data_IF_427117762801
#
_entry.id   IF_427117762801
#
_cell.length_a   1.000
_cell.length_b   1.000
_cell.length_c   1.000
_cell.angle_alpha   90.00
_cell.angle_beta   90.00
_cell.angle_gamma   90.00
#
_symmetry.space_group_name_H-M   'P 1'
#
loop_
_entity.id
_entity.type
_entity.pdbx_description
1 polymer ?
#
# COMPACT_ATOMS: atom_id res chain seq x y z
N UNK A 1 -15.50 26.91 15.30
CA UNK A 1 -15.28 25.45 16.04
C UNK A 1 -14.46 24.47 15.65
N UNK A 2 -13.49 24.83 14.27
CA UNK A 2 -12.31 23.93 14.09
C UNK A 2 -11.56 23.89 15.03
N UNK A 3 -11.32 25.51 15.37
CA UNK A 3 -10.14 25.48 16.75
C UNK A 3 -9.95 24.93 18.15
N UNK A 4 -11.56 24.97 18.52
CA UNK A 4 -11.53 24.21 19.79
C UNK A 4 -11.26 23.07 20.01
N UNK A 5 -11.88 22.31 18.81
CA UNK A 5 -11.73 20.81 18.34
C UNK A 5 -10.04 20.53 18.07
N UNK A 6 -8.78 21.06 18.25
CA UNK A 6 -7.53 21.05 18.01
C UNK A 6 -6.91 20.80 19.98
N UNK A 7 -7.30 21.48 20.77
CA UNK A 7 -7.01 21.65 21.96
C UNK A 7 -7.80 20.20 22.68
N UNK A 8 -8.51 19.66 21.69
CA UNK A 8 -8.79 18.07 22.87
C UNK A 8 -8.22 16.91 22.42
N UNK A 9 -7.42 16.74 21.07
CA UNK A 9 -7.09 15.36 20.74
C UNK A 9 -5.27 14.98 21.26
N UNK A 10 -5.31 14.08 22.08
CA UNK A 10 -4.28 13.34 22.64
C UNK A 10 -2.96 13.13 21.80
N UNK A 11 -1.78 14.16 21.98
CA UNK A 11 -0.79 13.58 21.16
C UNK A 11 -0.22 13.03 20.52
N UNK A 12 -0.34 11.34 21.24
CA UNK A 12 -0.34 10.05 20.55
C UNK A 12 -2.22 9.44 20.91
N UNK A 13 -2.17 8.99 19.60
CA UNK A 13 -3.63 7.98 19.68
C UNK A 13 -3.04 6.60 19.50
N UNK A 14 -2.90 6.12 20.59
CA UNK A 14 -3.12 4.15 20.67
C UNK A 14 -3.76 3.47 20.96
N UNK A 15 -4.94 4.21 20.51
CA UNK A 15 -6.49 3.26 20.74
C UNK A 15 -7.01 2.67 19.35
N UNK A 16 -6.03 3.01 18.07
CA UNK A 16 -5.99 2.55 17.12
C UNK A 16 -5.35 0.69 16.62
N UNK A 17 -6.83 0.02 16.26
CA UNK A 17 -6.34 -1.37 16.23
C UNK A 17 -5.05 -1.98 15.41
N UNK A 18 -4.71 -1.03 14.32
CA UNK A 18 -3.88 -1.33 13.32
C UNK A 18 -2.53 -0.29 13.53
N UNK A 19 -2.53 0.72 13.47
CA UNK A 19 -1.56 1.45 14.05
C UNK A 19 -1.24 2.46 15.27
N UNK A 20 -0.44 3.24 15.65
CA UNK A 20 -0.25 4.11 16.95
C UNK A 20 0.60 5.45 15.60
N UNK A 21 -0.10 6.50 16.13
CA UNK A 21 0.26 7.92 15.58
C UNK A 21 0.19 8.78 16.84
N UNK A 22 1.37 9.66 16.57
CA UNK A 22 1.53 10.72 17.23
C UNK A 22 1.86 12.33 16.20
N UNK A 23 0.78 12.84 17.04
CA UNK A 23 1.65 14.73 15.92
C UNK A 23 1.82 15.37 17.24
N UNK A 24 3.16 16.01 17.16
CA UNK A 24 3.54 16.71 18.15
C UNK A 24 3.89 18.48 17.20
N UNK A 25 3.66 19.59 17.62
CA UNK A 25 3.39 20.71 17.22
C UNK A 25 4.45 21.82 17.61
N UNK A 26 5.04 22.61 17.74
CA UNK A 26 6.13 23.75 18.11
C UNK A 26 7.73 23.27 18.23
N UNK A 27 8.13 23.38 19.00
CA UNK A 27 9.36 23.10 19.05
C UNK A 27 9.86 21.71 18.85
N UNK A 28 9.76 20.92 18.26
CA UNK A 28 10.43 19.21 17.91
C UNK A 28 11.52 18.97 17.56
N UNK A 29 12.01 18.18 18.39
CA UNK A 29 13.60 17.94 18.39
C UNK A 29 14.04 16.46 17.90
N UNK A 30 13.95 15.80 16.65
CA UNK A 30 14.45 14.55 16.45
C UNK A 30 15.75 14.61 16.82
N UNK A 31 16.10 13.36 17.63
CA UNK A 31 17.46 13.06 17.50
C UNK A 31 17.83 11.51 16.96
N UNK A 32 18.65 11.07 16.58
CA UNK A 32 19.06 9.84 15.51
C UNK A 32 19.08 8.48 16.15
N UNK A 33 18.63 8.80 17.53
CA UNK A 33 18.55 6.83 18.66
C UNK A 33 17.03 7.43 18.42
N UNK A 34 16.42 7.31 17.84
CA UNK A 34 14.84 7.76 17.88
C UNK A 34 14.36 8.06 19.02
N UNK A 35 14.83 9.36 18.88
CA UNK A 35 14.01 9.82 20.49
C UNK A 35 13.49 11.24 20.30
N UNK A 36 12.48 11.12 20.39
CA UNK A 36 11.85 12.98 19.91
C UNK A 36 11.05 13.64 21.10
N UNK A 37 12.18 14.64 20.89
CA UNK A 37 11.86 15.94 22.38
C UNK A 37 10.71 16.97 21.97
N UNK A 38 10.13 17.18 22.47
CA UNK A 38 9.43 18.44 22.32
C UNK A 38 8.56 19.03 23.36
N UNK A 39 9.15 20.48 22.89
CA UNK A 39 9.20 21.90 24.25
C UNK A 39 8.19 22.01 24.42
N UNK A 40 7.29 22.40 25.14
CA UNK A 40 6.46 22.69 25.85
C UNK A 40 6.30 24.18 26.95
N UNK A 41 5.82 25.00 26.26
CA UNK A 41 5.66 26.69 27.50
C UNK A 41 5.10 25.75 28.56
N UNK A 42 5.68 25.82 29.77
CA UNK A 42 4.87 25.88 31.12
C UNK A 42 3.37 26.37 30.95
N UNK A 43 3.11 27.70 30.60
CA UNK A 43 1.65 28.22 30.32
C UNK A 43 0.34 27.53 30.06
N UNK A 44 1.36 26.56 28.98
CA UNK A 44 0.17 25.66 28.19
C UNK A 44 -0.49 24.55 28.88
N UNK A 45 -1.71 24.70 28.61
CA UNK A 45 -3.05 23.46 29.19
C UNK A 45 -1.94 22.26 29.15
N UNK A 46 -1.56 21.23 30.06
CA UNK A 46 -0.86 20.26 30.70
C UNK A 46 0.83 20.67 30.48
N UNK A 47 1.08 21.62 30.54
CA UNK A 47 2.62 22.07 30.46
C UNK A 47 3.24 21.67 31.31
N UNK A 48 3.67 21.21 32.58
CA UNK A 48 3.84 20.82 33.83
C UNK A 48 4.10 19.42 33.69
N UNK A 49 3.91 18.48 33.49
CA UNK A 49 4.01 17.07 33.65
C UNK A 49 5.01 16.97 32.22
N UNK A 50 6.08 16.50 33.11
CA UNK A 50 6.62 15.47 31.76
C UNK A 50 6.14 13.82 31.68
N UNK A 51 6.15 14.05 30.02
CA UNK A 51 5.08 12.50 29.46
C UNK A 51 6.30 12.02 28.68
N UNK A 52 5.94 10.73 28.53
CA UNK A 52 7.20 9.89 27.80
C UNK A 52 5.81 8.89 27.22
N UNK A 53 5.98 8.50 25.67
CA UNK A 53 5.30 7.64 24.58
C UNK A 53 6.29 6.78 23.89
N UNK A 54 5.97 5.36 24.00
CA UNK A 54 6.63 4.45 23.22
C UNK A 54 5.94 4.15 22.32
N UNK A 55 6.28 4.29 21.00
CA UNK A 55 5.36 4.36 19.67
C UNK A 55 6.75 3.67 18.31
N UNK A 56 5.94 2.63 17.71
CA UNK A 56 6.45 2.10 16.58
C UNK A 56 5.87 2.63 15.49
N UNK A 57 6.25 3.21 14.59
CA UNK A 57 5.66 4.06 13.09
C UNK A 57 5.32 2.87 12.16
N UNK A 58 4.33 2.17 12.38
CA UNK A 58 4.00 0.59 11.88
C UNK A 58 2.48 0.25 12.01
N UNK A 59 2.15 0.25 10.49
CA UNK A 59 0.12 -0.09 10.24
C UNK A 59 -0.14 -1.65 11.10
N UNK A 60 1.27 -2.26 10.70
CA UNK A 60 0.38 -4.24 11.58
C UNK A 60 0.92 -4.80 13.15
N UNK A 61 -0.03 -3.25 14.04
CA UNK A 61 0.08 -3.60 15.64
C UNK A 61 -0.19 -4.90 15.46
N UNK A 62 0.58 -5.61 16.50
CA UNK A 62 0.37 -7.03 16.98
C UNK A 62 0.67 -8.12 16.08
N UNK A 63 1.03 -8.13 14.83
CA UNK A 63 1.60 -8.78 13.56
C UNK A 63 3.27 -9.38 14.14
N UNK A 64 3.14 -10.69 13.65
CA UNK A 64 4.53 -11.13 13.95
C UNK A 64 6.10 -10.38 13.74
N UNK A 65 5.74 -9.50 12.97
CA UNK A 65 6.81 -8.53 12.21
C UNK A 65 7.19 -7.29 12.96
N UNK A 66 6.21 -6.85 13.83
CA UNK A 66 6.16 -5.79 14.81
C UNK A 66 7.38 -5.58 15.42
N UNK A 67 8.21 -6.58 16.29
CA UNK A 67 9.35 -6.46 16.69
C UNK A 67 10.89 -5.98 16.26
N UNK A 68 10.88 -6.70 14.93
CA UNK A 68 11.52 -5.97 13.74
C UNK A 68 11.64 -4.27 13.37
N UNK A 69 10.24 -3.84 14.03
CA UNK A 69 10.50 -2.27 13.52
C UNK A 69 10.83 -1.69 15.02
N UNK A 70 11.45 -0.23 14.56
CA UNK A 70 12.31 0.31 15.74
C UNK A 70 11.35 0.95 16.70
N UNK A 71 11.36 0.69 17.80
CA UNK A 71 10.43 1.68 18.77
C UNK A 71 11.32 3.13 18.71
N UNK A 72 10.19 4.06 18.89
CA UNK A 72 10.40 5.45 19.24
C UNK A 72 10.21 5.96 20.47
N UNK A 73 10.53 6.59 21.10
CA UNK A 73 10.73 7.52 21.99
C UNK A 73 10.12 8.99 22.25
N UNK A 74 9.12 9.42 22.59
CA UNK A 74 8.58 10.71 22.26
C UNK A 74 8.74 11.24 23.61
N UNK A 75 9.81 12.70 24.23
CA UNK A 75 9.80 13.14 24.98
C UNK A 75 9.00 14.56 25.34
N UNK A 76 8.17 15.04 26.09
CA UNK A 76 8.05 15.87 26.58
C UNK A 76 8.83 16.86 27.53
N UNK A 77 8.85 18.08 27.10
CA UNK A 77 9.88 18.47 28.04
C UNK A 77 9.85 20.11 28.14
N UNK A 78 9.70 20.78 29.63
CA UNK A 78 9.33 22.59 29.32
C UNK A 78 10.16 23.38 28.70
N UNK A 79 9.67 24.00 28.32
CA UNK A 79 10.93 25.13 27.11
C UNK A 79 11.53 25.78 28.52
N UNK A 80 12.95 25.19 27.78
CA UNK A 80 14.23 25.85 28.14
C UNK A 80 14.70 24.85 29.41
N UNK A 81 14.22 24.09 29.34
CA UNK A 81 14.87 22.57 29.78
C UNK A 81 16.30 22.24 29.46
N UNK A 82 17.14 22.10 30.38
CA UNK A 82 18.16 21.57 30.23
C UNK A 82 18.77 20.06 29.72
N UNK A 83 17.79 19.55 29.33
CA UNK A 83 17.92 18.30 29.12
C UNK A 83 17.52 17.64 27.29
N UNK A 84 17.13 19.35 26.70
CA UNK A 84 16.28 18.98 25.82
C UNK A 84 17.73 19.18 24.55
N UNK A 85 18.09 18.45 23.66
CA UNK A 85 19.42 18.58 22.90
C UNK A 85 19.23 19.98 22.09
N UNK A 86 20.62 20.61 21.82
CA UNK A 86 20.56 21.50 20.81
C UNK A 86 19.97 21.21 19.34
N UNK A 87 19.27 21.82 18.56
CA UNK A 87 19.72 21.88 17.17
C UNK A 87 20.64 22.26 16.41
N UNK A 88 21.30 21.02 16.09
CA UNK A 88 22.14 21.09 14.60
C UNK A 88 21.55 21.35 13.42
N UNK A 89 20.48 21.57 12.80
CA UNK A 89 19.88 21.47 11.69
C UNK A 89 18.63 21.86 12.08
N UNK A 90 17.63 22.99 11.48
CA UNK A 90 16.03 23.02 11.92
C UNK A 90 15.92 23.47 10.14
N UNK A 91 14.77 22.68 10.38
CA UNK A 91 13.62 22.55 9.23
C UNK A 91 12.03 23.71 9.21
N UNK A 92 12.00 24.39 8.57
CA UNK A 92 10.85 25.05 8.20
C UNK A 92 9.77 24.19 8.12
N UNK A 93 9.55 23.25 7.23
CA UNK A 93 8.59 22.60 6.77
C UNK A 93 8.60 21.36 7.87
N UNK A 94 6.83 20.68 7.85
CA UNK A 94 6.86 19.27 8.75
C UNK A 94 8.18 18.34 8.83
N UNK A 95 7.45 17.58 9.69
CA UNK A 95 8.05 16.03 9.09
C UNK A 95 7.13 14.68 9.25
N UNK A 96 7.22 13.77 8.68
CA UNK A 96 6.43 12.36 9.06
C UNK A 96 7.25 11.42 8.94
N UNK A 97 7.73 10.25 10.36
CA UNK A 97 8.48 9.57 10.34
C UNK A 97 7.73 8.39 10.49
N UNK A 98 7.90 7.36 9.27
CA UNK A 98 7.67 5.73 9.03
C UNK A 98 8.86 5.14 9.14
N UNK A 99 8.46 3.84 9.09
CA UNK A 99 9.25 2.62 8.69
C UNK A 99 9.31 2.03 7.73
N UNK A 100 10.37 1.31 7.40
CA UNK A 100 10.06 0.48 5.87
C UNK A 100 11.10 -1.09 6.63
N UNK A 101 10.85 -1.52 7.73
CA UNK A 101 10.51 -2.51 8.41
C UNK A 101 9.41 -3.43 7.94
N UNK A 102 9.16 -4.35 8.60
CA UNK A 102 8.42 -5.44 8.58
C UNK A 102 8.26 -6.21 7.25
N UNK A 103 6.85 -6.69 7.22
CA UNK A 103 6.56 -7.44 5.44
C UNK A 103 7.22 -6.43 4.14
N UNK A 104 7.94 -5.72 4.52
CA UNK A 104 7.86 -4.37 2.95
C UNK A 104 9.44 -5.22 2.62
N UNK A 105 8.86 -5.53 0.98
CA UNK A 105 9.66 -6.25 -0.30
C UNK A 105 8.46 -6.83 -1.38
N UNK A 106 7.13 -6.92 -0.30
CA UNK A 106 6.36 -7.37 -0.86
C UNK A 106 5.31 -6.60 -1.19
N UNK A 107 4.82 -5.60 -2.51
CA UNK A 107 3.98 -4.78 -2.73
C UNK A 107 2.82 -4.72 -2.29
N UNK A 108 2.44 -6.07 -1.91
CA UNK A 108 0.66 -6.09 -1.30
C UNK A 108 1.10 -5.26 -0.14
N UNK A 109 2.27 -5.12 0.66
CA UNK A 109 2.46 -4.77 2.34
C UNK A 109 3.43 -3.45 2.21
N UNK A 110 3.91 -3.13 0.36
CA UNK A 110 4.52 -1.60 0.46
C UNK A 110 3.57 -1.11 0.14
N UNK A 111 2.51 -1.19 -0.43
CA UNK A 111 1.17 -0.26 -0.68
C UNK A 111 0.97 -0.02 0.76
N UNK A 112 0.08 -1.03 0.75
CA UNK A 112 -0.63 -1.36 2.27
C UNK A 112 -0.54 -1.02 3.42
N UNK A 113 1.03 -1.09 3.32
CA UNK A 113 1.63 -0.23 5.25
C UNK A 113 2.37 0.45 4.78
N UNK A 114 2.75 0.89 3.84
CA UNK A 114 3.67 2.62 4.12
C UNK A 114 2.70 3.71 2.68
N UNK A 115 3.19 3.19 1.79
CA UNK A 115 2.93 4.12 0.87
C UNK A 115 1.53 4.47 0.91
N UNK A 116 0.58 4.10 0.66
CA UNK A 116 -1.47 4.38 0.43
C UNK A 116 -0.95 5.32 2.45
N UNK A 117 -0.74 4.69 3.40
CA UNK A 117 -0.57 5.40 4.53
C UNK A 117 0.19 6.54 4.87
N UNK A 118 0.94 6.32 4.50
CA UNK A 118 2.32 7.74 3.62
C UNK A 118 1.29 8.89 2.97
N UNK A 119 0.81 8.15 1.74
CA UNK A 119 0.01 9.66 1.08
C UNK A 119 -0.95 9.95 1.84
N UNK A 120 -1.93 9.17 2.90
CA UNK A 120 -2.99 9.66 3.59
C UNK A 120 -2.18 10.85 4.62
N UNK A 121 -1.44 10.71 5.03
CA UNK A 121 -0.76 11.29 6.14
C UNK A 121 0.08 12.61 5.57
N UNK A 122 0.60 12.66 4.37
CA UNK A 122 1.95 13.73 4.19
C UNK A 122 0.67 14.44 2.68
N UNK A 123 0.34 13.69 2.17
CA UNK A 123 0.00 14.72 0.74
C UNK A 123 -0.72 15.81 0.79
N UNK A 124 -1.44 16.27 2.14
CA UNK A 124 -1.89 17.47 2.05
C UNK A 124 -1.12 18.40 2.59
N UNK A 125 -0.11 18.19 2.63
CA UNK A 125 1.50 19.37 2.36
C UNK A 125 1.93 19.92 1.67
N UNK A 126 0.96 19.20 0.33
CA UNK A 126 1.90 19.60 -1.04
C UNK A 126 2.98 19.73 -1.35
N UNK A 127 4.02 18.28 -1.31
CA UNK A 127 5.07 18.34 -0.69
C UNK A 127 6.13 19.18 -0.04
N UNK A 128 5.53 19.83 0.78
CA UNK A 128 5.97 20.59 1.52
C UNK A 128 6.01 19.76 2.99
N UNK A 129 6.83 18.68 3.10
CA UNK A 129 7.21 17.84 4.11
C UNK A 129 8.46 17.18 3.90
N UNK A 130 9.08 17.08 4.82
CA UNK A 130 10.68 15.79 5.07
C UNK A 130 9.76 14.72 5.62
N UNK A 131 10.00 13.62 4.49
CA UNK A 131 9.79 12.54 4.87
C UNK A 131 11.39 11.81 5.32
N UNK A 132 11.31 10.78 7.05
CA UNK A 132 12.37 10.43 7.87
C UNK A 132 11.39 9.08 7.86
N UNK A 133 12.28 8.57 6.90
CA UNK A 133 12.81 6.71 7.00
C UNK A 133 13.43 6.04 8.44
N UNK A 134 12.56 5.69 9.46
CA UNK A 134 13.00 4.48 10.43
C UNK A 134 13.58 3.30 9.49
N UNK A 135 14.11 2.77 10.31
CA UNK A 135 14.69 1.13 9.64
C UNK A 135 14.97 1.53 7.83
N UNK A 136 15.92 2.10 7.55
CA UNK A 136 16.45 2.63 6.14
C UNK A 136 16.55 1.03 5.62
N UNK A 137 15.73 1.01 4.44
CA UNK A 137 16.36 -0.30 3.61
C UNK A 137 16.80 0.49 2.30
N UNK A 138 17.83 0.71 1.56
CA UNK A 138 18.21 1.70 0.97
C UNK A 138 17.83 1.22 -0.46
N UNK A 139 17.63 0.39 -1.17
CA UNK A 139 16.69 -0.62 -2.02
C UNK A 139 15.57 -0.49 -2.30
N UNK A 140 14.83 -0.54 -0.90
CA UNK A 140 12.85 0.01 -0.93
C UNK A 140 13.30 1.49 -1.16
N UNK A 141 14.37 1.96 -0.68
CA UNK A 141 13.87 3.64 -0.82
C UNK A 141 13.91 4.13 -2.60
N UNK A 142 14.84 3.27 -2.87
CA UNK A 142 15.26 3.57 -4.18
C UNK A 142 14.17 3.09 -5.30
N UNK A 143 13.75 2.16 -5.26
CA UNK A 143 12.39 1.46 -5.66
C UNK A 143 11.26 2.36 -5.81
N UNK A 144 10.92 3.16 -4.60
CA UNK A 144 10.04 3.98 -4.73
C UNK A 144 10.12 5.25 -4.77
N UNK A 145 11.35 5.88 -5.33
CA UNK A 145 11.91 7.62 -5.25
C UNK A 145 11.18 8.13 -5.80
N UNK A 146 10.27 7.39 -7.23
CA UNK A 146 9.69 8.43 -7.96
C UNK A 146 8.38 8.81 -7.42
N UNK A 147 7.75 8.15 -6.27
CA UNK A 147 7.07 8.28 -5.77
C UNK A 147 6.83 9.27 -4.40
N UNK A 148 8.05 9.08 -3.64
CA UNK A 148 8.74 9.62 -2.77
C UNK A 148 8.66 10.92 -3.31
N UNK A 149 9.30 11.07 -4.55
CA UNK A 149 9.76 12.55 -4.59
C UNK A 149 8.59 13.50 -4.99
N UNK A 150 7.58 12.89 -5.47
CA UNK A 150 5.92 13.33 -5.53
C UNK A 150 5.34 13.85 -3.66
N UNK A 151 5.88 13.09 -3.18
CA UNK A 151 5.11 13.67 -1.47
C UNK A 151 5.85 14.14 -0.92
N UNK A 152 7.09 14.85 -1.17
CA UNK A 152 8.11 15.79 -0.81
C UNK A 152 9.12 15.89 -1.46
N UNK A 153 8.94 17.68 -1.78
CA UNK A 153 10.38 18.08 -2.74
C UNK A 153 11.66 17.77 -2.13
N UNK A 154 11.53 17.61 -0.27
CA UNK A 154 12.92 16.97 -0.09
C UNK A 154 13.19 15.86 0.15
N UNK A 155 14.81 15.83 -0.01
CA UNK A 155 15.45 14.65 0.15
C UNK A 155 14.91 13.53 1.12
N UNK A 156 14.90 12.23 1.02
CA UNK A 156 14.28 11.31 2.01
C UNK A 156 15.30 11.65 2.92
N UNK A 157 15.22 11.40 3.90
CA UNK A 157 16.31 11.49 5.89
C UNK A 157 16.13 9.60 6.45
N UNK A 158 17.49 9.33 6.42
CA UNK A 158 17.37 8.39 6.73
C UNK A 158 17.46 8.51 8.60
N UNK A 159 16.35 8.32 9.30
CA UNK A 159 16.12 8.78 10.77
C UNK A 159 16.73 7.33 11.58
N UNK A 160 17.28 6.62 11.08
CA UNK A 160 17.92 5.60 12.29
C UNK A 160 19.29 5.51 12.28
N UNK A 161 20.22 4.81 12.46
CA UNK A 161 21.51 4.55 12.70
C UNK A 161 22.51 5.37 12.09
N UNK A 162 22.23 5.54 10.65
CA UNK A 162 23.03 6.01 10.06
C UNK A 162 23.26 7.68 10.27
N UNK A 163 22.70 8.48 11.05
CA UNK A 163 22.92 9.75 11.69
C UNK A 163 23.62 9.65 12.82
N UNK A 164 24.74 10.55 13.05
CA UNK A 164 25.55 10.55 13.55
C UNK A 164 24.90 11.25 15.30
N UNK A 165 25.47 10.37 16.31
CA UNK A 165 24.75 10.06 17.39
C UNK A 165 24.49 11.63 17.84
N UNK A 166 25.12 12.47 17.84
CA UNK A 166 25.01 13.85 17.78
C UNK A 166 24.04 14.81 17.35
N UNK A 167 23.42 14.34 16.06
CA UNK A 167 23.01 15.22 15.15
C UNK A 167 21.48 15.05 15.88
N UNK A 168 20.84 16.58 15.71
CA UNK A 168 19.56 17.33 16.45
C UNK A 168 18.96 17.73 15.61
N UNK A 169 17.67 17.02 14.55
CA UNK A 169 17.29 17.93 13.69
C UNK A 169 15.89 18.34 14.13
N UNK A 170 15.55 19.76 13.65
CA UNK A 170 14.27 20.29 14.44
C UNK A 170 13.71 20.70 13.50
N UNK A 171 11.87 20.69 14.38
CA UNK A 171 11.10 20.72 13.04
C UNK A 171 10.23 21.74 13.80
N UNK A 172 8.95 22.10 13.19
CA UNK A 172 7.55 22.99 13.28
C UNK A 172 6.48 22.08 13.59
N UNK A 173 6.67 20.65 12.96
CA UNK A 173 5.67 19.83 13.69
C UNK A 173 6.60 18.40 12.92
N UNK A 174 6.45 17.36 13.85
CA UNK A 174 6.32 16.12 13.26
C UNK A 174 5.51 14.90 13.73
N UNK A 175 5.43 14.30 12.69
CA UNK A 175 4.04 13.05 12.58
C UNK A 175 4.92 11.76 12.64
N UNK A 176 4.37 11.39 14.08
CA UNK A 176 5.46 9.87 14.11
C UNK A 176 4.30 8.60 13.45
N UNK A 177 4.54 7.88 12.94
CA UNK A 177 3.68 6.88 12.17
C UNK A 177 2.60 7.41 11.33
N UNK A 178 2.47 6.33 10.30
CA UNK A 178 1.71 7.14 9.51
C UNK A 178 0.35 6.74 9.49
N UNK A 179 -0.68 7.70 8.76
CA UNK A 179 -1.94 7.09 9.24
C UNK A 179 -2.63 5.80 8.63
N UNK A 180 -3.05 5.32 9.45
CA UNK A 180 -3.83 3.25 8.39
C UNK A 180 -5.41 3.94 8.36
N UNK A 181 -6.01 3.34 7.58
CA UNK A 181 -7.20 3.29 7.44
C UNK A 181 -7.88 1.75 7.01
N UNK A 182 -7.71 1.76 5.75
CA UNK A 182 -7.80 0.49 5.03
C UNK A 182 -6.53 -0.15 4.12
N UNK A 183 -6.80 -1.38 4.41
CA UNK A 183 -5.83 -2.08 3.47
C UNK A 183 -6.35 -1.82 1.69
N UNK A 184 -5.17 -0.90 1.00
CA UNK A 184 -5.49 -0.99 -0.26
C UNK A 184 -6.53 0.52 -0.67
N UNK A 185 -6.95 1.09 0.35
CA UNK A 185 -7.91 2.03 0.00
C UNK A 185 -7.71 3.41 0.94
N UNK A 186 -8.25 4.32 0.34
CA UNK A 186 -8.11 5.83 0.71
C UNK A 186 -9.82 6.27 0.68
N UNK A 187 -10.11 6.20 2.18
CA UNK A 187 -11.44 6.39 2.53
C UNK A 187 -11.38 8.64 2.50
N UNK A 188 -11.85 8.97 1.36
CA UNK A 188 -12.34 10.54 1.33
C UNK A 188 -12.96 11.12 2.60
N UNK A 189 -13.48 10.93 3.10
CA UNK A 189 -14.60 11.46 4.34
C UNK A 189 -13.74 10.83 5.36
N UNK A 190 -12.09 10.08 5.52
CA UNK A 190 -11.70 10.33 6.60
C UNK A 190 -10.24 10.84 6.23
N UNK A 191 -9.82 11.49 5.38
CA UNK A 191 -8.70 12.44 4.62
C UNK A 191 -8.87 13.79 5.21
N UNK A 192 -7.45 14.64 4.98
CA UNK A 192 -7.51 15.67 5.79
C UNK A 192 -8.11 17.06 4.65
N UNK A 193 -8.27 16.50 3.36
CA UNK A 193 -8.30 17.30 2.26
C UNK A 193 -9.19 16.58 1.23
N UNK A 194 -9.90 15.63 1.56
CA UNK A 194 -11.16 14.52 0.87
C UNK A 194 -10.23 13.60 -0.25
N UNK A 195 -9.20 13.49 0.11
CA UNK A 195 -8.46 12.83 -1.20
C UNK A 195 -8.67 11.39 -1.05
N UNK A 196 -8.54 10.44 -2.14
CA UNK A 196 -9.42 9.11 -2.69
C UNK A 196 -8.47 8.31 -3.00
N UNK A 197 -8.94 7.06 -3.71
CA UNK A 197 -7.81 6.06 -4.07
C UNK A 197 -7.67 6.36 -5.81
N UNK A 198 -8.91 7.56 -6.26
CA UNK A 198 -8.33 8.09 -7.67
C UNK A 198 -7.18 9.07 -7.50
N UNK A 199 -7.48 9.80 -6.47
CA UNK A 199 -6.02 10.77 -5.96
C UNK A 199 -4.57 10.02 -6.23
N UNK A 200 -4.76 8.87 -5.24
CA UNK A 200 -3.58 8.08 -5.18
C UNK A 200 -2.66 7.58 -6.18
N UNK A 201 -3.89 7.06 -7.32
CA UNK A 201 -3.60 6.41 -8.79
C UNK A 201 -3.33 7.10 -9.52
N UNK A 202 -4.03 8.66 -9.30
CA UNK A 202 -3.12 9.71 -10.07
C UNK A 202 -1.47 10.25 -10.08
N UNK A 203 -0.98 9.69 -8.51
CA UNK A 203 -0.11 10.19 -8.06
C UNK A 203 0.78 9.05 -8.71
N UNK A 204 0.77 7.77 -8.71
CA UNK A 204 1.10 6.35 -9.17
C UNK A 204 1.34 6.72 -10.92
N UNK A 205 0.28 7.26 -11.58
CA UNK A 205 0.55 7.75 -12.55
C UNK A 205 1.48 8.42 -12.87
N UNK A 206 1.57 9.51 -12.15
CA UNK A 206 2.43 10.40 -12.56
C UNK A 206 4.44 10.39 -12.30
N UNK A 207 3.62 9.36 -11.10
CA UNK A 207 5.32 8.96 -10.77
C UNK A 207 6.22 8.10 -11.62
N UNK A 208 5.03 6.79 -12.36
CA UNK A 208 5.81 6.18 -12.96
C UNK A 208 5.31 6.21 -14.28
N UNK A 209 5.28 7.49 -15.20
CA UNK A 209 4.84 7.95 -16.29
C UNK A 209 4.23 6.72 -17.23
N UNK A 210 2.96 6.64 -15.98
CA UNK A 210 2.02 5.47 -16.85
C UNK A 210 1.03 6.40 -18.02
N UNK A 211 0.93 6.07 -19.02
CA UNK A 211 0.42 6.12 -20.50
C UNK A 211 -0.96 6.70 -20.58
N UNK A 212 -1.81 5.40 -20.42
CA UNK A 212 -3.17 5.00 -20.40
C UNK A 212 -4.11 5.80 -19.30
N UNK A 213 -4.77 6.46 -19.17
CA UNK A 213 -6.03 6.89 -18.57
C UNK A 213 -6.77 6.37 -18.36
N UNK A 214 -7.65 4.98 -19.37
CA UNK A 214 -8.71 4.14 -19.55
C UNK A 214 -8.22 3.41 -20.00
N UNK A 215 -9.05 1.93 -19.70
CA UNK A 215 -9.34 1.05 -20.47
C UNK A 215 -9.80 1.23 -22.31
N UNK A 216 -8.94 0.36 -23.56
CA UNK A 216 -9.88 0.75 -24.45
C UNK A 216 -11.03 0.00 -24.85
N UNK A 217 -12.36 -0.09 -25.34
CA UNK A 217 -12.53 -0.93 -25.51
C UNK A 217 -12.41 -1.81 -27.06
N UNK A 218 -13.15 -2.57 -27.63
CA UNK A 218 -12.99 -3.70 -28.55
C UNK A 218 -12.84 -3.03 -29.80
N UNK A 219 -13.20 -1.45 -30.29
CA UNK A 219 -13.11 -1.23 -31.83
C UNK A 219 -11.43 -0.27 -32.09
N UNK A 220 -11.00 -0.22 -31.01
CA UNK A 220 -9.65 0.39 -31.41
C UNK A 220 -8.12 -0.56 -31.46
N UNK A 221 -8.24 -1.73 -30.70
CA UNK A 221 -7.53 -2.87 -30.73
C UNK A 221 -8.42 -4.48 -29.84
N UNK A 222 -7.28 -5.62 -30.14
CA UNK A 222 -7.56 -6.56 -29.69
C UNK A 222 -7.67 -5.98 -27.95
N UNK A 223 -8.54 -6.10 -26.92
CA UNK A 223 -8.19 -6.21 -25.80
C UNK A 223 -6.58 -7.15 -25.43
N UNK A 224 -6.56 -6.16 -24.62
CA UNK A 224 -5.20 -7.03 -23.89
C UNK A 224 -5.50 -7.81 -22.65
N UNK A 225 -5.05 -8.85 -22.10
CA UNK A 225 -5.33 -9.45 -21.04
C UNK A 225 -3.68 -9.94 -20.63
N UNK A 226 -3.41 -9.61 -19.20
CA UNK A 226 -2.22 -9.79 -18.43
C UNK A 226 -2.58 -10.82 -17.22
N UNK A 227 -1.70 -11.84 -17.90
CA UNK A 227 -2.18 -12.75 -16.39
C UNK A 227 -0.36 -12.91 -15.66
N UNK A 228 -0.60 -12.62 -14.40
CA UNK A 228 0.28 -12.54 -13.92
C UNK A 228 0.60 -13.91 -12.55
N UNK A 229 1.44 -14.76 -13.22
CA UNK A 229 1.50 -16.12 -12.51
C UNK A 229 3.21 -15.95 -11.73
N UNK A 230 3.20 -16.41 -10.46
CA UNK A 230 4.60 -16.31 -9.91
C UNK A 230 4.99 -17.80 -9.69
N UNK A 231 6.28 -18.33 -10.28
CA UNK A 231 6.99 -19.07 -11.29
C UNK A 231 7.25 -20.10 -9.48
N UNK A 232 6.70 -19.67 -8.12
CA UNK A 232 7.52 -20.81 -7.41
C UNK A 232 6.99 -20.81 -5.91
N UNK A 233 5.29 -20.35 -6.39
CA UNK A 233 4.65 -19.69 -5.56
C UNK A 233 3.19 -19.42 -6.06
N UNK A 234 2.02 -20.30 -5.87
CA UNK A 234 0.60 -19.42 -6.82
C UNK A 234 1.04 -19.94 -8.32
N UNK A 235 1.42 -20.44 -9.31
CA UNK A 235 1.82 -21.03 -10.35
C UNK A 235 0.56 -21.34 -10.85
N UNK A 236 0.17 -20.97 -11.98
CA UNK A 236 -0.57 -21.30 -12.99
C UNK A 236 -0.30 -22.73 -14.14
N UNK A 237 -0.20 -23.63 -13.60
CA UNK A 237 0.17 -25.21 -13.83
C UNK A 237 -0.11 -24.75 -15.32
N UNK A 238 -1.12 -24.58 -16.00
CA UNK A 238 -1.96 -24.51 -17.35
C UNK A 238 -2.19 -23.16 -17.38
N UNK A 239 -1.12 -22.32 -17.53
CA UNK A 239 -0.90 -20.71 -18.27
C UNK A 239 -0.71 -20.59 -19.59
N UNK A 240 -0.08 -21.88 -20.52
CA UNK A 240 -0.15 -21.89 -21.40
C UNK A 240 -1.25 -22.13 -22.00
N UNK A 241 -2.09 -23.34 -21.60
CA UNK A 241 -3.77 -23.70 -22.08
C UNK A 241 -4.64 -22.41 -21.79
N UNK A 242 -4.33 -21.15 -20.49
CA UNK A 242 -5.53 -20.71 -19.93
C UNK A 242 -4.63 -18.97 -21.58
N UNK A 243 -3.45 -19.07 -21.84
CA UNK A 243 -3.04 -18.35 -22.41
C UNK A 243 -3.66 -18.28 -24.47
N UNK A 244 -4.04 -20.13 -24.45
CA UNK A 244 -3.90 -20.16 -25.74
C UNK A 244 -5.50 -20.01 -25.95
N UNK A 245 -6.36 -20.48 -25.37
CA UNK A 245 -7.78 -20.18 -24.65
C UNK A 245 -8.41 -18.77 -25.18
N UNK A 246 -7.46 -17.84 -24.05
CA UNK A 246 -8.07 -16.41 -24.22
C UNK A 246 -7.49 -16.16 -25.45
N UNK A 247 -6.49 -16.30 -25.56
CA UNK A 247 -6.42 -15.89 -27.44
C UNK A 247 -7.37 -16.31 -28.70
N UNK A 248 -7.97 -17.43 -28.18
CA UNK A 248 -9.20 -17.68 -29.18
C UNK A 248 -10.42 -16.81 -29.06
N UNK A 249 -10.43 -16.60 -27.72
CA UNK A 249 -11.59 -15.21 -27.34
C UNK A 249 -11.09 -13.95 -27.94
N UNK A 250 -10.30 -13.36 -28.77
CA UNK A 250 -9.71 -12.78 -29.23
C UNK A 250 -8.92 -11.27 -28.19
N UNK A 251 -8.10 -12.10 -27.50
CA UNK A 251 -7.47 -11.09 -26.55
C UNK A 251 -6.32 -11.19 -27.06
N UNK A 252 -5.11 -10.06 -27.16
CA UNK A 252 -3.38 -10.17 -27.16
C UNK A 252 -3.29 -10.66 -25.34
N UNK A 253 -2.34 -12.07 -25.34
CA UNK A 253 -2.13 -12.04 -24.01
C UNK A 253 -0.45 -12.34 -23.89
N UNK A 254 -0.57 -11.63 -22.75
CA UNK A 254 1.02 -11.48 -22.24
C UNK A 254 0.85 -11.66 -20.76
N UNK A 255 1.87 -12.53 -20.74
CA UNK A 255 2.22 -13.00 -19.83
C UNK A 255 3.22 -12.05 -18.36
N UNK A 256 2.96 -12.31 -17.26
CA UNK A 256 3.81 -11.57 -15.58
C UNK A 256 4.57 -12.26 -15.14
N UNK A 257 6.07 -12.41 -15.33
CA UNK A 257 6.61 -12.90 -14.06
C UNK A 257 7.32 -11.53 -12.59
N UNK A 258 6.65 -12.17 -11.65
CA UNK A 258 7.07 -10.99 -10.62
C UNK A 258 8.12 -12.12 -9.77
N UNK A 259 9.18 -11.78 -10.58
CA UNK A 259 10.68 -12.75 -9.62
C UNK A 259 11.24 -11.77 -8.50
N UNK A 260 10.79 -10.31 -8.45
CA UNK A 260 10.92 -9.40 -7.56
C UNK A 260 12.35 -8.51 -7.95
N UNK A 261 13.11 -8.88 -9.03
CA UNK A 261 13.78 -8.48 -9.57
C UNK A 261 13.42 -7.55 -10.59
N UNK A 262 12.60 -7.34 -11.38
CA UNK A 262 11.81 -6.53 -12.50
C UNK A 262 11.54 -4.79 -11.65
N UNK A 263 12.30 -4.39 -12.33
CA UNK A 263 12.27 -2.81 -12.64
C UNK A 263 10.91 -1.95 -12.22
N UNK A 264 10.45 -1.88 -11.10
CA UNK A 264 8.75 -1.89 -10.76
C UNK A 264 8.14 -0.81 -11.77
N UNK A 265 9.32 0.27 -12.45
CA UNK A 265 8.26 1.71 -13.09
C UNK A 265 8.49 0.66 -14.57
N UNK A 266 8.44 -0.49 -14.79
CA UNK A 266 9.00 -1.22 -16.43
C UNK A 266 7.56 -2.12 -16.00
N UNK A 267 7.75 -3.18 -14.92
CA UNK A 267 6.11 -3.37 -14.09
C UNK A 267 4.94 -3.04 -14.52
N UNK A 268 5.28 -1.40 -13.80
CA UNK A 268 4.13 -0.95 -13.66
C UNK A 268 3.23 -0.47 -14.92
N UNK A 269 4.16 0.40 -16.25
CA UNK A 269 3.77 0.30 -17.44
C UNK A 269 3.44 -0.52 -18.13
N UNK A 270 3.80 -2.12 -18.06
CA UNK A 270 3.30 -3.77 -18.40
C UNK A 270 1.87 -3.38 -17.91
N UNK A 271 1.50 -3.42 -16.41
CA UNK A 271 0.34 -3.64 -15.80
C UNK A 271 -0.58 -2.47 -16.77
N UNK A 272 -0.06 -1.09 -16.68
CA UNK A 272 -0.73 0.13 -17.51
C UNK A 272 -1.42 -0.59 -18.96
N UNK A 273 -1.02 -1.51 -19.90
CA UNK A 273 -1.62 -1.46 -21.29
C UNK A 273 -2.39 -2.53 -21.08
N UNK A 274 -2.70 -3.41 -20.13
CA UNK A 274 -3.80 -4.27 -19.90
C UNK A 274 -4.85 -3.81 -19.77
N UNK A 275 -6.18 -4.57 -20.20
CA UNK A 275 -7.80 -4.12 -19.76
C UNK A 275 -8.19 -5.23 -18.91
N UNK A 276 -7.48 -6.01 -19.02
CA UNK A 276 -8.10 -7.13 -18.10
C UNK A 276 -6.63 -7.76 -17.71
N UNK A 277 -6.84 -8.07 -16.07
CA UNK A 277 -5.53 -8.59 -15.22
C UNK A 277 -6.18 -9.82 -14.31
N UNK A 278 -5.67 -10.98 -14.90
CA UNK A 278 -5.87 -12.48 -13.76
C UNK A 278 -4.91 -12.90 -12.80
N UNK A 279 -4.83 -12.05 -11.75
CA UNK A 279 -3.88 -12.94 -11.09
C UNK A 279 -4.89 -13.74 -9.47
N UNK A 280 -4.09 -14.56 -9.03
CA UNK A 280 -4.21 -15.64 -7.91
C UNK A 280 -3.98 -15.13 -6.45
N UNK A 281 -2.61 -14.47 -6.62
CA UNK A 281 -2.46 -13.73 -4.94
C UNK A 281 -2.68 -12.55 -4.50
N UNK A 282 -2.44 -12.08 -3.34
CA UNK A 282 -2.16 -11.02 -2.91
C UNK A 282 -1.22 -10.04 -3.69
N UNK A 283 -0.40 -10.40 -3.74
CA UNK A 283 1.07 -9.63 -4.62
C UNK A 283 1.13 -9.39 -5.31
N UNK A 284 0.42 -10.25 -6.16
CA UNK A 284 -0.05 -10.42 -7.63
C UNK A 284 -0.79 -9.36 -8.28
N UNK A 285 -2.14 -9.39 -7.31
CA UNK A 285 -3.60 -8.75 -7.46
C UNK A 285 -3.35 -7.27 -6.78
N UNK A 286 -2.35 -6.91 -6.19
CA UNK A 286 -1.80 -4.99 -5.80
C UNK A 286 -1.60 -4.85 -6.89
N UNK A 287 -0.96 -4.73 -7.55
CA UNK A 287 -0.97 -4.77 -9.11
C UNK A 287 -1.82 -4.15 -10.04
N UNK A 288 -2.83 -4.16 -9.38
CA UNK A 288 -3.96 -3.88 -10.03
C UNK A 288 -4.26 -2.11 -10.14
N UNK A 289 -3.20 -1.48 -9.09
CA UNK A 289 -3.46 0.09 -8.63
C UNK A 289 -2.67 0.71 -9.99
N UNK A 290 -1.91 0.12 -10.98
CA UNK A 290 -1.30 0.27 -12.38
C UNK A 290 -2.15 0.02 -13.27
N UNK A 291 -3.70 -0.16 -13.34
CA UNK A 291 -4.42 -0.57 -14.29
C UNK A 291 -4.87 0.68 -14.53
N UNK A 292 -5.51 1.64 -15.90
CA UNK A 292 -6.16 2.20 -15.84
C UNK A 292 -7.90 2.05 -15.95
N UNK A 293 -8.20 3.04 -15.37
CA UNK A 293 -9.94 2.99 -14.93
C UNK A 293 -10.83 2.32 -15.92
N UNK A 294 -11.63 1.78 -15.91
CA UNK A 294 -12.67 0.45 -16.58
C UNK A 294 -11.85 -0.96 -16.88
N UNK A 295 -10.56 -1.00 -16.80
CA UNK A 295 -10.06 -2.24 -16.74
C UNK A 295 -10.85 -2.99 -15.83
N UNK A 296 -10.51 -4.40 -16.04
CA UNK A 296 -10.78 -5.69 -15.47
C UNK A 296 -10.17 -6.30 -14.52
N UNK A 297 -10.28 -6.36 -13.18
CA UNK A 297 -9.53 -7.10 -12.62
C UNK A 297 -10.56 -8.57 -12.20
N UNK A 298 -9.63 -9.95 -12.29
CA UNK A 298 -9.91 -11.32 -12.30
C UNK A 298 -9.36 -11.54 -11.16
N UNK A 299 -9.93 -11.76 -10.00
CA UNK A 299 -9.35 -12.62 -8.66
C UNK A 299 -9.62 -14.22 -8.79
N UNK A 300 -8.68 -14.60 -9.03
CA UNK A 300 -8.29 -16.39 -8.94
C UNK A 300 -8.63 -16.72 -7.12
N UNK A 301 -9.32 -16.85 -6.74
CA UNK A 301 -9.70 -16.80 -5.58
C UNK A 301 -9.97 -18.10 -4.90
N UNK A 302 -9.46 -18.17 -3.36
CA UNK A 302 -9.90 -19.97 -3.18
C UNK A 302 -10.90 -20.33 -2.80
N UNK A 303 -11.59 -21.49 -2.32
CA UNK A 303 -12.84 -22.12 -3.00
C UNK A 303 -13.55 -21.70 -1.19
N UNK A 304 -14.58 -21.88 -1.23
CA UNK A 304 -15.66 -21.74 0.17
C UNK A 304 -15.01 -22.49 1.18
N UNK A 305 -14.47 -21.99 2.34
CA UNK A 305 -14.97 -22.88 3.59
C UNK A 305 -13.41 -23.16 3.96
N UNK A 306 -12.53 -22.29 3.28
CA UNK A 306 -11.30 -21.88 3.97
C UNK A 306 -11.40 -20.77 5.01
N UNK A 307 -10.48 -20.73 5.92
CA UNK A 307 -10.64 -19.50 6.46
C UNK A 307 -10.73 -18.57 6.24
N UNK A 308 -11.98 -17.59 6.48
CA UNK A 308 -12.42 -16.42 5.93
C UNK A 308 -11.40 -15.38 5.90
N UNK A 309 -10.32 -15.42 5.17
CA UNK A 309 -9.10 -14.32 5.42
C UNK A 309 -9.62 -12.87 4.62
N UNK A 310 -9.51 -11.82 5.40
CA UNK A 310 -10.09 -10.57 5.36
C UNK A 310 -9.72 -10.26 3.36
N UNK A 311 -8.92 -10.45 3.03
CA UNK A 311 -8.94 -10.43 1.60
C UNK A 311 -9.18 -10.68 1.04
N UNK A 312 -10.53 -11.50 1.47
CA UNK A 312 -11.69 -11.67 -0.22
C UNK A 312 -12.51 -10.61 -0.37
N UNK A 313 -12.84 -9.90 0.55
CA UNK A 313 -13.63 -8.68 0.85
C UNK A 313 -12.40 -6.70 0.74
N UNK A 314 -11.02 -7.63 0.55
CA UNK A 314 -9.93 -6.38 0.08
C UNK A 314 -10.14 -5.87 -1.28
N UNK A 315 -9.93 -7.02 -2.29
CA UNK A 315 -9.78 -6.39 -3.33
C UNK A 315 -10.88 -5.86 -4.52
N UNK A 316 -12.41 -6.58 -4.11
CA UNK A 316 -13.14 -5.49 -4.74
C UNK A 316 -13.56 -3.71 -4.66
N UNK A 317 -13.66 -3.97 -3.22
CA UNK A 317 -13.86 -2.18 -2.32
C UNK A 317 -12.80 -1.72 -3.27
N UNK A 318 -11.07 -1.83 -3.07
CA UNK A 318 -10.10 -0.74 -3.74
C UNK A 318 -10.11 -1.15 -5.22
N UNK A 319 -10.95 -1.76 -6.24
CA UNK A 319 -10.82 -2.06 -7.30
C UNK A 319 -12.04 -1.04 -7.75
N UNK A 320 -12.93 -0.67 -7.21
CA UNK A 320 -14.26 -0.65 -7.43
C UNK A 320 -13.84 1.28 -7.10
N UNK A 321 -13.07 1.31 -5.63
CA UNK A 321 -12.55 2.79 -5.63
C UNK A 321 -11.50 3.33 -6.79
N UNK A 322 -10.81 2.67 -7.47
CA UNK A 322 -10.06 3.19 -8.35
C UNK A 322 -10.92 3.49 -9.83
N UNK A 323 -11.96 3.16 -10.06
CA UNK A 323 -13.20 2.45 -11.23
C UNK A 323 -12.39 1.72 -11.87
N UNK A 324 -12.24 0.22 -11.57
CA UNK A 324 -11.77 -0.86 -11.71
C UNK A 324 -13.25 -1.82 -11.83
N UNK A 325 -13.52 -2.50 -12.93
CA UNK A 325 -14.14 -3.55 -12.80
C UNK A 325 -13.40 -4.93 -12.10
N UNK A 326 -14.47 -5.62 -11.05
CA UNK A 326 -13.69 -6.78 -10.24
C UNK A 326 -14.72 -7.62 -10.68
N UNK A 327 -13.95 -9.09 -11.13
CA UNK A 327 -14.28 -10.43 -11.00
C UNK A 327 -14.16 -11.21 -10.66
N UNK A 328 -15.00 -12.60 -9.83
CA UNK A 328 -13.84 -13.10 -9.12
C UNK A 328 -14.44 -14.89 -9.68
N UNK A 329 -12.97 -15.57 -10.01
CA UNK A 329 -13.15 -16.99 -10.14
C UNK A 329 -12.72 -17.41 -9.28
N UNK A 330 -13.86 -18.20 -9.29
CA UNK A 330 -13.72 -19.50 -7.46
C UNK A 330 -12.93 -20.92 -8.14
N UNK A 331 -11.97 -20.95 -7.55
CA UNK A 331 -11.20 -22.12 -7.82
C UNK A 331 -12.09 -23.42 -7.26
N UNK A 332 -12.05 -24.28 -7.44
CA UNK A 332 -12.64 -26.05 -7.49
C UNK A 332 -11.64 -26.34 -6.39
N UNK A 333 -11.90 -27.67 -5.49
CA UNK A 333 -10.74 -28.36 -5.08
C UNK A 333 -9.91 -28.98 -5.80
N UNK A 334 -10.56 -29.55 -6.95
CA UNK A 334 -9.79 -30.31 -8.04
C UNK A 334 -9.16 -29.27 -9.37
N UNK A 335 -8.94 -28.27 -8.65
CA UNK A 335 -7.97 -27.44 -9.80
C UNK A 335 -7.24 -26.75 -8.65
N UNK A 336 -6.71 -27.49 -7.32
CA UNK A 336 -5.49 -27.21 -6.76
C UNK A 336 -4.35 -28.01 -6.72
N UNK A 337 -3.18 -28.13 -7.02
CA UNK A 337 -2.60 -29.51 -6.60
C UNK A 337 -2.43 -29.65 -5.62
N UNK A 338 -3.06 -29.34 -4.79
CA UNK A 338 -3.29 -30.19 -3.11
C UNK A 338 -4.19 -31.40 -3.35
N UNK A 339 -5.25 -31.65 -4.75
CA UNK A 339 -6.44 -32.41 -4.71
C UNK A 339 -5.13 -33.55 -5.14
N UNK A 340 -4.49 -33.32 -5.66
CA UNK A 340 -3.30 -34.54 -6.11
C UNK A 340 -2.85 -35.05 -5.01
N UNK A 341 -2.09 -34.53 -3.91
CA UNK A 341 -1.12 -34.45 -3.00
C UNK A 341 -1.49 -35.43 -1.64
N UNK A 342 -3.07 -34.30 -1.54
CA UNK A 342 -4.02 -35.12 -0.27
C UNK A 342 -5.18 -35.31 -0.17
N UNK A 343 -5.71 -36.08 -0.76
CA UNK A 343 -7.14 -36.70 -1.17
C UNK A 343 -7.87 -36.56 0.11
N UNK A 344 -7.35 -36.64 1.45
CA UNK A 344 -8.29 -37.14 2.57
C UNK A 344 -7.89 -35.32 3.77
N UNK A 345 -7.29 -34.82 3.35
CA UNK A 345 -7.50 -33.37 3.97
C UNK A 345 -9.06 -32.84 4.24
N UNK A 346 -9.52 -33.09 5.30
CA UNK A 346 -11.00 -32.70 6.20
C UNK A 346 -10.53 -31.45 6.94
N UNK A 347 -10.31 -30.69 6.48
CA UNK A 347 -10.53 -29.28 7.42
C UNK A 347 -9.79 -27.72 6.97
N UNK A 348 -9.71 -26.98 8.04
CA UNK A 348 -9.58 -25.33 7.62
C UNK A 348 -7.86 -25.35 7.45
N UNK A 349 -7.29 -26.51 8.04
CA UNK A 349 -5.82 -26.64 7.48
C UNK A 349 -5.80 -26.59 5.83
N UNK A 350 -6.71 -27.20 4.86
CA UNK A 350 -6.07 -27.09 3.75
C UNK A 350 -6.77 -26.18 2.87
N UNK A 351 -7.05 -24.60 3.23
CA UNK A 351 -7.30 -23.46 2.98
C UNK A 351 -5.90 -22.79 3.12
N UNK A 352 -5.28 -22.75 4.21
CA UNK A 352 -3.85 -22.12 4.89
C UNK A 352 -2.74 -23.06 3.81
N UNK A 353 -3.16 -24.08 3.04
CA UNK A 353 -2.06 -24.78 2.08
C UNK A 353 -2.24 -24.37 0.58
N UNK A 354 -4.02 -24.20 0.12
CA UNK A 354 -4.11 -23.65 -1.12
C UNK A 354 -3.57 -22.50 -1.36
N UNK A 355 -3.41 -21.40 -0.31
CA UNK A 355 -3.26 -20.19 -0.67
C UNK A 355 -1.49 -20.19 -0.81
N UNK A 356 -0.70 -21.09 -0.88
CA UNK A 356 0.50 -20.86 -1.49
C UNK A 356 0.98 -22.37 -2.44
N UNK A 357 0.18 -23.12 -2.86
CA UNK A 357 0.04 -23.40 -3.92
C UNK A 357 -0.12 -23.41 -5.23
N UNK A 358 -0.01 -24.30 -6.68
CA UNK A 358 0.29 -24.11 -8.10
C UNK A 358 -1.53 -24.12 -8.38
N UNK A 359 -1.86 -23.52 -9.17
CA UNK A 359 -3.28 -23.25 -9.55
C UNK A 359 -3.48 -24.10 -10.64
N UNK A 360 -4.68 -25.01 -11.20
CA UNK A 360 -4.71 -25.47 -12.29
C UNK A 360 -6.23 -24.87 -12.84
N UNK A 361 -6.64 -23.71 -13.30
CA UNK A 361 -8.29 -23.04 -13.79
C UNK A 361 -8.09 -24.21 -14.69
N UNK A 362 -9.60 -24.49 -14.41
CA UNK A 362 -10.42 -25.40 -15.89
C UNK A 362 -11.08 -24.36 -16.79
N UNK A 363 -10.39 -24.89 -18.29
CA UNK A 363 -10.44 -23.17 -19.14
C UNK A 363 -11.70 -23.38 -19.41
N UNK A 364 -12.71 -24.35 -19.56
CA UNK A 364 -13.89 -23.97 -19.84
C UNK A 364 -14.28 -23.17 -18.87
N UNK A 365 -14.60 -23.31 -17.71
CA UNK A 365 -15.00 -22.50 -16.37
C UNK A 365 -14.46 -20.46 -16.85
N UNK A 366 -13.02 -20.71 -16.78
CA UNK A 366 -12.53 -19.64 -16.97
C UNK A 366 -12.80 -18.91 -18.26
N UNK A 367 -13.04 -19.78 -19.36
CA UNK A 367 -13.74 -19.07 -20.77
C UNK A 367 -15.06 -18.28 -20.64
N UNK A 368 -15.79 -18.47 -19.52
CA UNK A 368 -17.41 -17.80 -19.06
C UNK A 368 -16.41 -16.47 -18.48
N UNK A 369 -15.73 -16.62 -17.45
CA UNK A 369 -15.40 -15.29 -16.95
C UNK A 369 -14.81 -14.36 -17.32
N UNK A 370 -14.22 -15.28 -18.36
CA UNK A 370 -13.08 -14.30 -19.53
C UNK A 370 -14.16 -13.60 -20.54
N UNK A 371 -15.27 -14.11 -20.95
CA UNK A 371 -16.39 -13.85 -21.89
C UNK A 371 -17.12 -12.09 -20.78
N UNK A 372 -17.29 -12.85 -20.20
CA UNK A 372 -18.05 -11.67 -18.64
C UNK A 372 -16.79 -10.65 -19.03
N UNK A 373 -16.17 -10.32 -18.54
CA UNK A 373 -14.66 -9.87 -18.50
C UNK A 373 -15.02 -8.77 -19.69
N UNK A 374 -14.89 -9.48 -20.75
CA UNK A 374 -14.82 -8.60 -22.44
C UNK A 374 -16.09 -7.79 -22.40
N UNK A 375 -17.70 -8.41 -22.02
CA UNK A 375 -18.57 -7.70 -21.55
C UNK A 375 -18.79 -6.01 -20.74
N UNK A 376 -17.46 -6.45 -19.48
CA UNK A 376 -17.51 -5.39 -18.58
C UNK A 376 -16.38 -4.27 -19.39
N UNK A 377 -15.75 -4.29 -20.40
CA UNK A 377 -14.79 -3.13 -20.90
C UNK A 377 -15.85 -2.80 -21.53
N UNK A 378 -15.42 -1.17 -21.55
CA UNK A 378 -16.17 -0.21 -21.96
C UNK A 378 -16.36 -0.25 -23.65
N UNK A 379 -18.09 -0.33 -24.31
CA UNK A 379 -18.32 -0.64 -25.33
C UNK A 379 -18.35 0.62 -26.10
N UNK A 380 -18.12 0.50 -27.38
CA UNK A 380 -17.76 1.64 -28.25
C UNK A 380 -18.83 3.09 -28.28
N UNK A 381 -20.23 2.53 -28.29
CA UNK A 381 -21.35 3.77 -27.63
C UNK A 381 -21.63 4.40 -26.73
N UNK A 382 -21.00 4.16 -25.53
CA UNK A 382 -21.05 4.63 -23.88
C UNK A 382 -20.00 6.17 -23.73
N UNK A 383 -20.82 6.94 -24.51
CA UNK A 383 -20.01 8.35 -24.40
C UNK A 383 -19.83 8.77 -23.23
N UNK A 384 -18.87 9.19 -22.00
CA UNK A 384 -19.40 9.05 -20.69
C UNK A 384 -20.44 10.70 -21.23
N UNK A 385 -21.50 10.92 -20.48
CA UNK A 385 -22.25 11.99 -20.31
C UNK A 385 -21.84 12.96 -20.29
N UNK A 386 -22.22 14.74 -20.97
CA UNK A 386 -21.36 15.82 -20.86
C UNK A 386 -21.33 15.92 -19.53
#
# INVERSE_FOLDING_TARGET
MIEKEREKRPICDTSGKRSDICEVEGDVRVQANSTIFFLRSATAPGGGAAAVWLIRPYVRKGSLTQSDVKQWTIRQLAAGDPAAPACTTTHAAPAVVFSAAGFTGNIFYDLTDVLIPLFITSYHFHSEVHLLVSDNKPWWVARYLPLLSRLSRYEVIDAGDSIGADEVRCFPKVILGPVFRRELRVDASLTRSGYSMADFRELLVESFGLRRRAAEGRRCRQPRLLIISRKKAREFHNERGMAEMARSLGFEVVTGDLDGRSELDLFARLVNTADVMIAAGEAELANMVFLPPAAVVVQVAAPPGGVDWPARSSFREPAEGMGLRYLEYRVKEDESSLAESYPVLKDPIKSLYIDNRSLRPHLSRLRLTLLEALQLLPQPDSQPPP
#
